data_IF_180907884959
#
_entry.id   IF_180907884959
#
_cell.length_a   1.000
_cell.length_b   1.000
_cell.length_c   1.000
_cell.angle_alpha   90.00
_cell.angle_beta   90.00
_cell.angle_gamma   90.00
#
_symmetry.space_group_name_H-M   'P 1'
#
loop_
_entity.id
_entity.type
_entity.pdbx_description
1 polymer ?
#
# COMPACT_ATOMS: atom_id res chain seq x y z
N UNK A 1 16.96 11.28 -17.05
CA UNK A 1 15.96 9.84 -16.26
C UNK A 1 15.96 9.62 -15.41
N UNK A 2 17.20 8.76 -14.72
CA UNK A 2 17.06 8.39 -13.48
C UNK A 2 17.66 9.33 -12.28
N UNK A 3 18.52 10.20 -12.89
CA UNK A 3 18.88 11.60 -12.33
C UNK A 3 17.81 12.54 -12.08
N UNK A 4 16.90 13.04 -12.74
CA UNK A 4 15.81 13.30 -12.73
C UNK A 4 14.70 13.14 -11.22
N UNK A 5 14.70 12.01 -11.50
CA UNK A 5 13.94 11.49 -10.63
C UNK A 5 14.23 11.44 -9.08
N UNK A 6 15.63 11.24 -8.71
CA UNK A 6 16.33 11.10 -7.52
C UNK A 6 16.29 13.13 -7.35
N UNK A 7 17.00 13.71 -7.88
CA UNK A 7 16.87 15.03 -8.03
C UNK A 7 15.45 15.40 -7.09
N UNK A 8 14.14 15.00 -8.04
CA UNK A 8 12.81 15.63 -7.39
C UNK A 8 12.86 14.47 -6.28
N UNK A 9 13.08 13.37 -5.88
CA UNK A 9 12.90 12.92 -4.71
C UNK A 9 13.97 13.26 -3.54
N UNK A 10 15.15 13.95 -3.75
CA UNK A 10 15.33 14.94 -3.13
C UNK A 10 14.98 16.27 -2.52
N UNK A 11 13.90 16.85 -3.53
CA UNK A 11 13.74 17.79 -3.41
C UNK A 11 12.57 17.98 -2.49
N UNK A 12 11.41 16.77 -2.66
CA UNK A 12 10.01 16.10 -1.91
C UNK A 12 10.49 15.79 -0.52
N UNK A 13 12.03 15.60 -0.44
CA UNK A 13 12.48 14.95 1.14
C UNK A 13 12.67 16.36 2.03
N UNK A 14 13.16 16.90 0.89
CA UNK A 14 13.62 18.09 1.59
C UNK A 14 12.19 19.12 2.30
N UNK A 15 11.17 19.25 1.14
CA UNK A 15 10.06 19.96 1.45
C UNK A 15 9.06 19.50 2.26
N UNK A 16 8.62 17.72 2.66
CA UNK A 16 8.38 17.20 3.13
C UNK A 16 8.89 17.46 5.06
N UNK A 17 10.60 17.31 5.04
CA UNK A 17 10.89 17.52 6.28
C UNK A 17 11.36 19.11 6.76
N UNK A 18 10.98 20.54 6.06
CA UNK A 18 10.81 21.36 5.96
C UNK A 18 9.39 22.31 5.87
N UNK A 19 8.58 22.28 5.25
CA UNK A 19 7.73 22.84 4.93
C UNK A 19 6.26 22.04 5.48
N UNK A 20 5.56 22.62 5.86
CA UNK A 20 4.27 22.05 7.07
C UNK A 20 3.50 21.81 4.80
N UNK A 21 3.24 20.68 4.79
CA UNK A 21 3.36 20.15 3.65
C UNK A 21 1.54 19.68 3.43
N UNK A 22 1.07 20.79 2.57
CA UNK A 22 -0.33 21.20 2.08
C UNK A 22 -1.14 19.88 1.97
N UNK A 23 -2.21 19.55 2.14
CA UNK A 23 -3.18 18.75 2.08
C UNK A 23 -3.27 18.39 0.52
N UNK A 24 -3.26 19.31 -0.34
CA UNK A 24 -3.57 19.68 -1.32
C UNK A 24 -2.89 19.33 -2.10
N UNK A 25 -1.29 19.18 -2.27
CA UNK A 25 -0.59 18.36 -2.51
C UNK A 25 -0.12 17.15 -2.76
N UNK A 26 -1.01 16.41 -1.87
CA UNK A 26 -0.28 14.94 -0.64
C UNK A 26 -0.89 13.85 -1.77
N UNK A 27 -2.22 13.88 -2.43
CA UNK A 27 -2.61 13.23 -3.64
C UNK A 27 -1.71 12.61 -4.79
N UNK A 28 -1.20 13.96 -5.41
CA UNK A 28 -0.24 13.37 -6.79
C UNK A 28 1.36 13.16 -6.11
N UNK A 29 1.63 13.46 -4.55
CA UNK A 29 3.04 12.85 -4.09
C UNK A 29 2.95 11.47 -4.13
N UNK A 30 1.71 11.24 -3.06
CA UNK A 30 1.92 9.97 -3.05
C UNK A 30 1.34 8.98 -3.94
N UNK A 31 0.82 9.30 -4.94
CA UNK A 31 0.81 8.63 -6.13
C UNK A 31 2.60 8.61 -6.99
N UNK A 32 3.65 9.23 -6.91
CA UNK A 32 4.52 9.39 -7.34
C UNK A 32 5.39 8.49 -6.62
N UNK A 33 5.34 8.88 -5.03
CA UNK A 33 5.67 7.89 -4.21
C UNK A 33 5.71 6.76 -4.66
N UNK A 34 4.25 6.06 -4.27
CA UNK A 34 3.74 4.50 -5.55
C UNK A 34 3.95 4.09 -6.41
N UNK A 35 4.48 4.80 -7.97
CA UNK A 35 4.93 4.20 -8.66
C UNK A 35 6.53 4.53 -8.16
N UNK A 36 7.26 5.25 -7.93
CA UNK A 36 8.96 5.17 -7.56
C UNK A 36 9.15 3.85 -6.85
N UNK A 37 8.08 3.83 -5.49
CA UNK A 37 8.97 2.42 -4.67
C UNK A 37 9.03 1.04 -5.69
N UNK A 38 8.28 1.03 -7.08
CA UNK A 38 8.41 -0.34 -8.03
C UNK A 38 10.02 0.12 -8.38
N UNK A 39 11.06 0.99 -8.17
CA UNK A 39 11.96 1.40 -8.59
C UNK A 39 12.91 0.74 -7.57
N UNK A 40 13.92 -0.48 -7.90
CA UNK A 40 14.99 -1.33 -6.84
C UNK A 40 16.03 0.32 -6.16
N UNK A 41 16.32 1.24 -7.08
CA UNK A 41 16.85 2.35 -6.81
C UNK A 41 16.45 3.21 -5.37
N UNK A 42 15.37 3.28 -5.79
CA UNK A 42 14.09 4.71 -5.19
C UNK A 42 13.21 3.80 -4.04
N UNK A 43 13.46 2.51 -4.12
CA UNK A 43 12.55 2.04 -3.15
C UNK A 43 12.45 2.15 -1.73
N UNK A 44 13.51 2.56 -1.12
CA UNK A 44 14.07 2.91 0.05
C UNK A 44 13.83 4.74 0.53
N UNK A 45 14.15 5.01 -0.40
CA UNK A 45 14.06 6.61 -0.50
C UNK A 45 12.68 7.26 -0.33
N UNK A 46 11.67 6.79 -0.80
CA UNK A 46 10.49 6.73 -1.55
C UNK A 46 9.78 6.04 0.03
N UNK A 47 9.99 5.35 0.13
CA UNK A 47 9.67 4.76 1.89
C UNK A 47 9.74 5.30 3.11
N UNK A 48 11.16 6.39 3.10
CA UNK A 48 11.49 7.04 4.24
C UNK A 48 10.63 8.87 4.04
N UNK A 49 10.50 9.00 3.04
CA UNK A 49 9.86 10.20 2.82
C UNK A 49 8.14 10.10 3.05
N UNK A 50 7.68 8.84 2.42
CA UNK A 50 6.06 8.81 2.55
C UNK A 50 6.09 7.84 4.22
N UNK A 51 7.40 7.72 5.35
CA UNK A 51 6.88 7.56 6.42
C UNK A 51 6.93 8.86 6.86
N UNK A 52 7.86 9.47 6.52
CA UNK A 52 7.86 11.30 7.07
C UNK A 52 6.34 11.89 6.92
N UNK A 53 5.97 11.74 6.03
CA UNK A 53 4.55 12.02 5.95
C UNK A 53 3.40 11.09 6.62
N UNK A 54 3.54 10.41 6.82
CA UNK A 54 2.81 9.47 7.42
C UNK A 54 2.84 9.19 8.88
N UNK A 55 3.91 10.07 9.43
CA UNK A 55 4.41 10.33 10.98
C UNK A 55 3.77 12.22 11.59
N UNK A 56 3.48 12.62 10.26
CA UNK A 56 3.06 14.00 10.35
C UNK A 56 1.43 13.95 10.77
N UNK A 57 1.07 15.26 11.44
CA UNK A 57 -0.51 15.34 11.75
C UNK A 57 -1.54 14.89 10.13
N UNK A 58 -1.05 14.99 8.86
CA UNK A 58 -1.98 14.28 8.19
C UNK A 58 -1.32 12.81 7.81
N UNK A 59 -0.92 12.08 9.13
CA UNK A 59 -0.31 10.79 8.35
C UNK A 59 -2.12 10.11 8.27
N UNK A 60 -3.18 10.22 8.72
CA UNK A 60 -4.76 9.15 8.93
C UNK A 60 -5.16 10.11 7.39
N UNK A 61 -4.90 11.01 6.69
CA UNK A 61 -5.43 11.60 5.54
C UNK A 61 -4.75 10.40 4.74
N UNK A 62 -3.22 10.64 4.66
CA UNK A 62 -2.48 9.74 3.65
C UNK A 62 -2.95 8.75 4.12
N UNK A 63 -2.89 7.92 4.79
CA UNK A 63 -3.73 6.35 4.72
C UNK A 63 -4.91 6.17 4.00
N UNK A 64 -6.19 7.02 4.13
CA UNK A 64 -7.27 7.47 3.63
C UNK A 64 -7.25 7.62 2.25
N UNK A 65 -6.01 8.51 1.35
CA UNK A 65 -5.35 8.48 0.46
C UNK A 65 -4.89 7.22 -0.16
N UNK A 66 -4.14 6.81 0.03
CA UNK A 66 -3.73 4.96 0.04
C UNK A 66 -4.72 4.10 -0.17
N UNK A 67 -5.84 4.15 0.63
CA UNK A 67 -7.18 3.23 0.42
C UNK A 67 -7.73 3.50 -0.95
N UNK A 68 -8.33 5.21 -0.59
CA UNK A 68 -8.97 5.55 -2.08
C UNK A 68 -8.17 5.06 -3.45
N UNK A 69 -7.23 4.97 -3.24
CA UNK A 69 -6.36 4.67 -4.64
C UNK A 69 -6.60 3.14 -4.94
N UNK A 70 -7.00 2.26 -3.94
CA UNK A 70 -6.84 0.72 -4.47
C UNK A 70 -8.56 0.54 -4.64
N UNK A 71 -9.74 1.29 -4.12
CA UNK A 71 -10.93 1.85 -4.44
C UNK A 71 -11.41 1.83 -5.60
N UNK A 72 -10.31 3.09 -6.14
CA UNK A 72 -10.71 3.56 -7.33
C UNK A 72 -10.48 2.62 -8.54
N UNK A 73 -11.71 2.28 -9.50
CA UNK A 73 -11.94 1.68 -10.61
C UNK A 73 -10.94 2.15 -12.09
N UNK A 74 -10.58 3.83 -11.95
CA UNK A 74 -9.98 4.28 -13.17
C UNK A 74 -7.92 3.59 -12.97
N UNK A 75 -8.10 3.44 -11.48
CA UNK A 75 -6.47 2.90 -11.35
C UNK A 75 -6.42 1.11 -11.96
N UNK A 76 -7.04 0.45 -12.36
CA UNK A 76 -7.76 -0.67 -12.63
C UNK A 76 -5.75 -1.23 -13.63
N UNK A 77 -6.02 0.15 -14.41
CA UNK A 77 -4.73 -0.21 -15.39
C UNK A 77 -3.26 -0.02 -14.98
N UNK A 78 -3.33 1.34 -13.89
CA UNK A 78 -1.92 1.41 -13.12
C UNK A 78 -1.42 0.67 -12.19
N UNK A 79 -1.42 -0.63 -12.67
CA UNK A 79 -0.60 -1.69 -11.32
C UNK A 79 0.32 -1.31 -10.52
N UNK A 80 1.30 -0.50 -11.02
CA UNK A 80 2.34 -0.10 -9.96
C UNK A 80 2.21 1.17 -8.95
N UNK A 81 0.86 1.69 -9.49
CA UNK A 81 0.37 2.62 -8.05
C UNK A 81 -0.23 1.89 -7.59
N UNK A 82 -1.00 0.91 -7.96
CA UNK A 82 -2.01 0.03 -6.66
C UNK A 82 -1.21 -0.54 -5.69
N UNK A 83 -0.31 -1.00 -6.60
CA UNK A 83 1.04 -2.64 -5.73
C UNK A 83 1.81 -1.32 -4.96
N UNK A 84 2.23 -0.41 -5.51
CA UNK A 84 3.18 0.72 -4.24
C UNK A 84 2.05 1.15 -3.44
N UNK A 85 0.79 1.38 -3.09
CA UNK A 85 -0.05 1.14 -2.44
C UNK A 85 -0.12 0.57 -1.28
N UNK A 86 -0.38 -1.04 -1.54
CA UNK A 86 -0.71 -1.94 -1.01
C UNK A 86 0.39 -1.95 0.28
N UNK A 87 1.81 -1.62 -0.87
CA UNK A 87 3.09 -1.87 0.08
C UNK A 87 3.02 -1.20 0.82
N UNK A 88 2.93 0.68 0.88
CA UNK A 88 2.77 1.36 2.23
C UNK A 88 1.93 1.41 2.75
N UNK A 89 0.84 0.30 2.83
CA UNK A 89 -0.22 0.63 3.68
C UNK A 89 0.58 -0.78 4.72
N UNK A 90 0.56 -1.88 3.96
CA UNK A 90 1.24 -2.97 4.91
C UNK A 90 2.84 -2.54 5.42
N UNK A 91 3.39 -2.46 5.29
CA UNK A 91 4.79 -1.49 6.06
C UNK A 91 4.34 -0.32 6.94
N UNK A 92 3.57 0.46 6.60
CA UNK A 92 2.94 1.14 7.46
C UNK A 92 1.97 0.59 8.75
N UNK A 93 1.20 -0.37 8.56
CA UNK A 93 0.32 -0.82 9.19
C UNK A 93 0.51 -1.57 10.28
N UNK A 94 1.43 -2.92 9.83
CA UNK A 94 1.61 -3.96 9.96
C UNK A 94 3.48 -4.91 9.28
N UNK A 95 3.71 -3.67 9.02
CA UNK A 95 5.03 -4.32 8.44
C UNK A 95 6.10 -4.06 9.63
N UNK A 96 7.65 -4.25 9.14
CA UNK A 96 8.34 -4.56 10.09
C UNK A 96 9.12 -2.87 10.00
N UNK A 97 8.33 -2.01 9.76
CA UNK A 97 8.42 -0.25 10.15
C UNK A 97 7.29 -0.07 10.45
N UNK A 98 6.30 -0.69 11.27
CA UNK A 98 5.20 0.03 11.45
C UNK A 98 5.46 1.48 11.93
N UNK A 99 4.29 2.53 11.76
CA UNK A 99 4.00 3.48 12.61
C UNK A 99 2.80 3.54 13.75
N UNK A 100 3.60 2.89 14.72
CA UNK A 100 2.72 2.57 16.50
C UNK A 100 1.73 3.98 16.48
N UNK A 101 2.01 5.28 16.22
CA UNK A 101 1.38 6.14 16.65
C UNK A 101 0.26 6.57 15.37
N UNK A 102 -0.06 5.41 14.59
CA UNK A 102 -0.84 5.95 13.55
C UNK A 102 -2.57 5.14 13.78
N UNK A 103 -2.41 3.78 14.69
CA UNK A 103 -3.63 3.01 15.61
C UNK A 103 -3.97 2.72 14.02
N UNK A 104 -3.93 2.55 13.09
CA UNK A 104 -4.76 2.13 12.09
C UNK A 104 -5.83 1.06 12.43
N UNK A 105 -7.25 1.66 12.27
CA UNK A 105 -8.16 0.34 12.20
C UNK A 105 -8.14 -0.46 11.27
N UNK A 106 -8.03 -2.02 11.50
CA UNK A 106 -7.91 -3.12 9.95
C UNK A 106 -8.94 -3.02 9.90
N UNK A 107 -9.83 -2.79 10.28
CA UNK A 107 -11.55 -3.15 9.26
C UNK A 107 -11.52 -1.60 7.93
N UNK A 108 -10.45 -0.50 8.28
CA UNK A 108 -10.48 0.49 7.66
C UNK A 108 -9.72 -0.12 6.03
N UNK A 109 -8.94 -1.10 6.15
CA UNK A 109 -7.98 -0.99 5.74
C UNK A 109 -8.34 -2.70 4.61
N UNK A 110 -8.85 -3.87 5.02
CA UNK A 110 -9.02 -4.26 4.80
C UNK A 110 -9.57 -4.29 3.74
N UNK A 111 -10.74 -4.05 3.48
CA UNK A 111 -12.08 -4.15 2.77
C UNK A 111 -11.57 -2.88 1.36
N UNK A 112 -10.16 -1.95 1.65
CA UNK A 112 -9.66 -1.83 0.49
C UNK A 112 -8.76 -2.61 -0.26
N UNK A 113 -7.70 -3.34 0.72
CA UNK A 113 -7.07 -4.52 -0.17
C UNK A 113 -8.40 -5.39 -0.75
N UNK A 114 -9.58 -5.39 -0.23
CA UNK A 114 -10.10 -6.78 -0.80
C UNK A 114 -10.60 -6.09 -2.12
N UNK A 115 -10.96 -4.88 -2.25
CA UNK A 115 -11.29 -4.51 -3.71
C UNK A 115 -10.12 -4.07 -4.45
N UNK A 116 -8.95 -3.91 -4.51
CA UNK A 116 -8.03 -3.76 -5.13
C UNK A 116 -8.12 -5.34 -6.01
N UNK A 117 -8.27 -6.52 -5.58
CA UNK A 117 -8.14 -7.93 -6.34
C UNK A 117 -9.16 -7.69 -7.36
N UNK A 118 -10.11 -7.35 -7.38
CA UNK A 118 -10.78 -6.59 -8.67
C UNK A 118 -10.39 -6.53 -9.88
N UNK A 119 -8.82 -6.10 -9.66
CA UNK A 119 -8.75 -5.27 -11.11
C UNK A 119 -7.94 -6.43 -11.73
N UNK A 120 -7.76 -7.68 -11.19
CA UNK A 120 -6.79 -9.02 -11.87
C UNK A 120 -5.91 -8.81 -12.36
N UNK A 121 -4.72 -8.22 -11.49
CA UNK A 121 -3.20 -7.83 -11.59
C UNK A 121 -2.75 -8.97 -10.65
N UNK A 122 -1.98 -10.08 -10.99
CA UNK A 122 -1.12 -11.20 -10.67
C UNK A 122 -0.44 -10.86 -9.43
N UNK A 123 0.34 -9.34 -9.77
CA UNK A 123 1.62 -8.38 -9.48
C UNK A 123 1.26 -8.10 -7.84
N UNK A 124 -0.36 -7.41 -8.12
CA UNK A 124 -1.05 -6.88 -6.92
C UNK A 124 -1.56 -8.02 -5.88
N UNK A 125 -2.54 -9.00 -6.70
CA UNK A 125 -2.58 -9.96 -5.83
C UNK A 125 -1.69 -10.68 -5.35
N UNK A 126 -0.19 -10.63 -5.23
CA UNK A 126 0.92 -11.58 -4.78
C UNK A 126 1.36 -9.75 -3.46
N UNK A 127 1.31 -8.78 -3.80
CA UNK A 127 1.84 -8.12 -2.72
C UNK A 127 0.58 -7.99 -1.68
N UNK A 128 -0.50 -8.35 -1.91
CA UNK A 128 -1.56 -8.34 -0.83
C UNK A 128 -1.59 -9.85 -0.06
N UNK A 129 -1.09 -10.69 -0.99
CA UNK A 129 -0.73 -11.97 -0.11
C UNK A 129 0.51 -11.87 0.77
N UNK A 130 1.00 -10.97 0.27
CA UNK A 130 2.84 -10.62 1.50
C UNK A 130 1.87 -9.58 2.75
N UNK A 131 1.31 -8.84 2.48
CA UNK A 131 0.68 -8.14 3.49
C UNK A 131 -0.11 -8.90 4.61
N UNK A 132 -1.21 -9.71 3.92
CA UNK A 132 -2.06 -10.38 4.47
C UNK A 132 -1.40 -11.30 5.23
N UNK A 133 -0.34 -12.18 4.94
CA UNK A 133 0.30 -13.45 5.40
C UNK A 133 1.59 -12.41 6.68
N UNK A 134 1.71 -11.25 6.67
CA UNK A 134 2.47 -10.30 7.66
C UNK A 134 1.59 -10.00 9.34
N UNK A 135 0.24 -8.71 8.08
CA UNK A 135 -0.82 -9.10 9.56
C UNK A 135 -0.99 -9.91 10.23
N UNK A 136 -1.59 -11.60 9.88
CA UNK A 136 -1.72 -13.05 10.43
C UNK A 136 -0.54 -13.12 11.45
N UNK A 137 0.45 -13.19 10.77
CA UNK A 137 1.92 -13.34 11.68
C UNK A 137 1.79 -12.62 12.85
N UNK A 138 1.67 -11.45 13.17
CA UNK A 138 1.96 -10.14 13.72
C UNK A 138 1.32 -10.31 14.33
N UNK A 139 -0.11 -10.54 14.33
CA UNK A 139 -1.75 -9.68 15.11
C UNK A 139 -2.86 -10.52 15.18
N UNK A 140 -2.02 -12.15 14.86
CA UNK A 140 -3.44 -13.10 14.87
C UNK A 140 -4.29 -12.81 16.29
N UNK A 141 -3.46 -12.53 17.23
CA UNK A 141 -4.24 -12.59 18.61
C UNK A 141 -5.47 -11.61 19.08
N UNK A 142 -5.15 -10.53 18.20
CA UNK A 142 -5.82 -9.14 18.08
C UNK A 142 -6.58 -8.90 17.37
N UNK A 143 -6.90 -9.81 16.16
CA UNK A 143 -7.46 -9.77 15.16
C UNK A 143 -9.16 -10.26 16.57
N UNK A 144 -9.98 -8.86 15.65
CA UNK A 144 -11.12 -9.17 16.09
C UNK A 144 -12.12 -10.29 15.27
N UNK A 145 -13.07 -11.01 14.90
CA UNK A 145 -14.14 -11.81 14.82
C UNK A 145 -14.34 -10.63 13.27
N UNK A 146 -15.26 -9.63 13.05
CA UNK A 146 -14.92 -9.15 12.12
C UNK A 146 -14.17 -8.82 11.32
N UNK A 147 -12.79 -8.57 11.44
CA UNK A 147 -11.57 -8.20 10.85
C UNK A 147 -11.07 -9.78 10.41
N UNK A 148 -11.20 -10.61 11.04
CA UNK A 148 -10.76 -12.21 10.80
C UNK A 148 -12.17 -12.24 9.23
N UNK A 149 -13.42 -11.79 9.51
CA UNK A 149 -14.23 -12.78 8.38
C UNK A 149 -14.01 -11.32 6.89
N UNK A 150 -13.33 -10.55 7.22
CA UNK A 150 -12.43 -9.87 5.60
C UNK A 150 -11.39 -10.30 5.54
N UNK A 151 -10.68 -10.76 6.65
CA UNK A 151 -9.35 -11.66 6.13
C UNK A 151 -9.86 -12.80 5.39
N UNK A 152 -10.68 -13.75 5.69
CA UNK A 152 -11.25 -14.81 4.86
C UNK A 152 -11.66 -14.27 3.78
N UNK A 153 -12.65 -13.33 3.57
CA UNK A 153 -13.12 -13.21 2.26
C UNK A 153 -11.46 -12.75 1.09
N UNK A 154 -10.94 -11.88 1.62
CA UNK A 154 -9.35 -11.54 0.81
C UNK A 154 -9.03 -13.24 0.79
N UNK A 155 -8.63 -14.12 1.11
CA UNK A 155 -8.25 -15.22 1.14
C UNK A 155 -8.85 -16.41 -0.04
N UNK A 156 -9.66 -15.99 0.40
CA UNK A 156 -11.04 -17.41 -0.77
C UNK A 156 -11.03 -16.38 -1.93
N UNK A 157 -10.72 -14.93 -2.04
CA UNK A 157 -10.13 -14.47 -3.35
C UNK A 157 -9.48 -14.21 -3.90
N UNK A 158 -8.37 -14.83 -3.45
CA UNK A 158 -6.39 -14.79 -3.51
C UNK A 158 -6.55 -16.28 -4.05
N UNK A 159 -7.45 -17.20 -3.68
CA UNK A 159 -7.11 -18.86 -4.12
C UNK A 159 -7.52 -18.67 -5.13
N UNK A 160 -8.47 -17.59 -5.59
CA UNK A 160 -8.57 -17.81 -7.56
C UNK A 160 -7.70 -17.50 -8.36
N UNK A 161 -6.53 -16.79 -7.59
CA UNK A 161 -5.55 -16.61 -8.36
C UNK A 161 -4.04 -17.54 -8.88
N UNK A 162 -4.23 -18.55 -7.50
CA UNK A 162 -3.61 -20.07 -7.27
C UNK A 162 -4.11 -20.89 -8.13
N UNK A 163 -5.83 -21.49 -8.23
CA UNK A 163 -6.31 -22.08 -9.30
C UNK A 163 -5.95 -21.59 -11.09
N UNK A 164 -6.19 -20.04 -11.03
CA UNK A 164 -5.34 -19.56 -12.67
C UNK A 164 -4.09 -20.11 -12.96
N UNK A 165 -3.21 -19.61 -11.97
CA UNK A 165 -2.04 -20.02 -12.23
C UNK A 165 -1.78 -21.65 -12.68
N UNK A 166 -2.10 -22.53 -11.45
CA UNK A 166 -2.26 -24.21 -11.35
C UNK A 166 -3.05 -24.32 -12.49
N UNK A 167 -4.20 -23.80 -13.53
CA UNK A 167 -4.55 -24.18 -14.51
C UNK A 167 -4.15 -24.25 -15.96
N UNK A 168 -3.09 -23.28 -15.97
CA UNK A 168 -2.31 -22.79 -17.02
C UNK A 168 -0.85 -23.29 -16.94
N UNK A 169 -0.76 -24.25 -15.87
CA UNK A 169 0.34 -25.75 -15.75
C UNK A 169 -0.37 -26.60 -16.27
N UNK A 170 -1.41 -26.80 -16.46
CA UNK A 170 -2.31 -28.06 -17.53
C UNK A 170 -2.86 -27.88 -18.45
N UNK A 171 -2.31 -26.66 -19.31
CA UNK A 171 -2.74 -26.76 -20.91
C UNK A 171 -1.73 -26.66 -21.48
#
# INVERSE_FOLDING_TARGET
MVTDVDLCLRVLDVHVLYSLFSVASLEPVVEALCRAVNIEDFCHRSWQIIKCVLKSDIGHVTLGTLCNILELESNRNHWALVRGSVFFLGMACWGSQRIDTLQPSFSAILPSLYRCLAFDKPIVAYEVILSVSRLIKSYYEQLTPVEWDQMFEILVELQRYYYILAGMAIA
#
